data_IF_651400332831
#
_entry.id   IF_651400332831
#
_cell.length_a   1.000
_cell.length_b   1.000
_cell.length_c   1.000
_cell.angle_alpha   90.00
_cell.angle_beta   90.00
_cell.angle_gamma   90.00
#
_symmetry.space_group_name_H-M   'P 1'
#
loop_
_entity.id
_entity.type
_entity.pdbx_description
1 polymer ?
#
# COMPACT_ATOMS: atom_id res chain seq x y z
N UNK A 1 -24.25 6.18 -1.60
CA UNK A 1 -23.46 6.23 -3.01
C UNK A 1 -23.59 4.95 -3.31
N UNK A 2 -23.83 4.53 -4.73
CA UNK A 2 -23.12 3.75 -5.06
C UNK A 2 -21.92 3.38 -6.04
N UNK A 3 -21.22 2.39 -5.64
CA UNK A 3 -19.79 2.08 -5.51
C UNK A 3 -19.44 2.34 -7.01
N UNK A 4 -18.46 3.23 -7.53
CA UNK A 4 -18.20 3.26 -8.86
C UNK A 4 -17.90 2.32 -9.83
N UNK A 5 -18.14 1.65 -10.72
CA UNK A 5 -17.91 0.18 -11.69
C UNK A 5 -16.14 0.14 -10.85
N UNK A 6 -15.89 -1.52 -11.10
CA UNK A 6 -14.55 -1.65 -11.10
C UNK A 6 -13.67 -1.05 -11.75
N UNK A 7 -13.81 -1.22 -13.31
CA UNK A 7 -13.06 -0.96 -13.94
C UNK A 7 -12.84 1.20 -13.61
N UNK A 8 -13.77 1.22 -13.77
CA UNK A 8 -13.84 3.25 -13.25
C UNK A 8 -12.43 3.58 -12.14
N UNK A 9 -12.70 2.73 -11.02
CA UNK A 9 -11.82 2.93 -10.22
C UNK A 9 -10.53 2.14 -10.56
N UNK A 10 -10.45 1.21 -11.16
CA UNK A 10 -9.38 0.46 -11.48
C UNK A 10 -8.57 1.64 -12.42
N UNK A 11 -8.85 2.53 -13.44
CA UNK A 11 -8.43 3.31 -13.74
C UNK A 11 -7.86 4.31 -13.21
N UNK A 12 -8.65 5.13 -12.10
CA UNK A 12 -8.54 5.61 -11.17
C UNK A 12 -7.30 5.46 -10.51
N UNK A 13 -6.98 4.55 -9.98
CA UNK A 13 -5.98 3.65 -9.05
C UNK A 13 -4.13 3.71 -9.75
N UNK A 14 -4.88 3.43 -11.32
CA UNK A 14 -3.22 3.19 -12.11
C UNK A 14 -3.02 4.40 -12.29
N UNK A 15 -3.81 5.72 -12.48
CA UNK A 15 -3.68 7.19 -12.52
C UNK A 15 -3.27 7.90 -11.22
N UNK A 16 -2.60 6.92 -10.61
CA UNK A 16 -2.27 7.43 -9.26
C UNK A 16 -0.24 7.18 -9.68
N UNK A 17 0.06 6.89 -10.90
CA UNK A 17 0.61 6.00 -10.98
C UNK A 17 2.28 7.53 -10.74
N UNK A 18 3.12 7.72 -10.27
CA UNK A 18 4.20 8.58 -10.55
C UNK A 18 3.46 9.67 -10.57
N UNK A 19 2.56 9.97 -8.99
CA UNK A 19 1.98 11.45 -8.40
C UNK A 19 2.37 11.37 -7.41
N UNK A 20 2.44 12.64 -6.95
CA UNK A 20 2.84 12.76 -5.40
C UNK A 20 4.28 13.39 -5.04
N UNK A 21 4.58 13.39 -3.30
CA UNK A 21 6.18 13.81 -3.69
C UNK A 21 6.33 12.19 -3.39
N UNK A 22 6.18 11.15 -3.17
CA UNK A 22 6.58 9.51 -3.05
C UNK A 22 5.73 8.69 -3.92
N UNK A 23 6.53 8.99 -5.58
CA UNK A 23 6.06 8.38 -6.38
C UNK A 23 5.67 7.10 -6.29
N UNK A 24 4.32 6.53 -6.65
CA UNK A 24 4.22 4.95 -6.32
C UNK A 24 3.86 4.70 -7.95
N UNK A 25 4.40 3.52 -8.03
CA UNK A 25 3.54 2.73 -9.42
C UNK A 25 2.68 1.58 -8.92
N UNK A 26 1.26 1.83 -10.16
CA UNK A 26 0.54 1.09 -9.73
C UNK A 26 -0.15 0.36 -10.31
N UNK A 27 -0.17 -1.39 -10.95
CA UNK A 27 -0.31 -2.03 -11.31
C UNK A 27 -1.43 -2.80 -11.61
N UNK A 28 -2.22 -3.08 -12.07
CA UNK A 28 -3.40 -4.03 -12.11
C UNK A 28 -3.70 -5.69 -12.96
N UNK A 29 -4.12 -6.41 -12.11
CA UNK A 29 -3.77 -7.37 -12.78
C UNK A 29 -5.15 -8.51 -12.32
N UNK A 30 -6.50 -8.23 -12.80
CA UNK A 30 -7.81 -8.57 -12.99
C UNK A 30 -8.25 -7.41 -11.97
N UNK A 31 -8.92 -8.27 -11.06
CA UNK A 31 -9.42 -7.54 -9.47
C UNK A 31 -8.73 -7.26 -8.82
N UNK A 32 -7.03 -7.43 -9.01
CA UNK A 32 -5.84 -7.31 -8.16
C UNK A 32 -5.51 -5.87 -8.14
N UNK A 33 -5.39 -4.74 -7.40
CA UNK A 33 -4.68 -3.71 -7.77
C UNK A 33 -3.10 -3.60 -6.97
N UNK A 34 -2.12 -3.46 -7.37
CA UNK A 34 -0.97 -3.14 -6.27
C UNK A 34 -0.39 -1.53 -6.94
N UNK A 35 -0.15 -1.43 -5.49
CA UNK A 35 0.60 -0.02 -5.39
C UNK A 35 2.19 -0.24 -5.20
N UNK A 36 3.08 -0.26 -5.29
CA UNK A 36 4.35 -0.27 -5.48
C UNK A 36 5.31 1.11 -5.19
N UNK A 37 6.22 0.88 -4.08
CA UNK A 37 6.97 1.84 -3.59
C UNK A 37 8.41 1.48 -3.69
N UNK A 38 9.39 1.98 -4.48
CA UNK A 38 10.38 1.46 -4.43
C UNK A 38 11.41 2.84 -3.99
N UNK A 39 12.64 2.18 -3.02
CA UNK A 39 13.69 2.98 -3.39
C UNK A 39 15.17 2.24 -3.00
N UNK A 40 16.12 2.86 -3.53
CA UNK A 40 17.51 2.50 -3.76
C UNK A 40 17.78 2.75 -2.13
N UNK A 41 18.76 1.21 -1.72
CA UNK A 41 19.23 1.41 -0.52
C UNK A 41 20.71 1.38 -0.95
N UNK A 42 21.32 1.48 -2.29
CA UNK A 42 22.59 1.08 -2.62
C UNK A 42 23.34 2.58 -1.76
N UNK A 43 24.89 1.96 -1.42
CA UNK A 43 25.21 3.01 0.01
C UNK A 43 24.87 3.12 0.94
N UNK A 44 24.00 3.01 1.41
CA UNK A 44 23.13 3.51 2.50
C UNK A 44 24.06 2.43 3.90
N UNK A 45 24.28 2.27 4.87
CA UNK A 45 24.99 2.29 5.76
C UNK A 45 23.80 1.24 6.87
N UNK A 46 24.33 -0.25 6.49
CA UNK A 46 23.66 -1.31 7.23
C UNK A 46 23.94 -0.86 9.26
N UNK A 47 22.91 -1.70 9.92
CA UNK A 47 22.62 -1.49 11.50
C UNK A 47 24.21 -2.47 11.96
N UNK A 48 24.76 -3.39 11.30
CA UNK A 48 25.73 -3.79 11.44
C UNK A 48 27.03 -3.12 11.01
N UNK A 49 27.30 -2.00 10.64
CA UNK A 49 28.43 -0.97 10.48
C UNK A 49 28.35 -1.62 8.89
N UNK A 50 28.13 -1.97 7.95
CA UNK A 50 28.47 -2.25 6.62
C UNK A 50 27.50 -1.15 5.69
N UNK A 51 27.47 -1.71 4.67
CA UNK A 51 27.01 -0.63 3.51
C UNK A 51 25.92 -1.59 2.88
N UNK A 52 24.88 -1.09 1.74
CA UNK A 52 24.47 -1.55 1.70
C UNK A 52 25.09 -2.28 -0.28
N UNK A 53 25.59 -2.75 -0.63
CA UNK A 53 26.26 -3.04 -1.70
C UNK A 53 25.46 -2.80 -3.46
N UNK A 54 24.07 -3.25 -2.53
CA UNK A 54 23.18 -2.99 -4.11
C UNK A 54 21.77 -3.60 -3.71
N UNK A 55 21.00 -2.99 -3.26
CA UNK A 55 19.62 -2.86 -2.95
C UNK A 55 18.62 -2.49 -3.02
N UNK A 56 17.45 -2.43 -4.10
CA UNK A 56 16.43 -2.12 -3.85
C UNK A 56 15.32 -2.24 -2.82
N UNK A 57 14.88 -1.73 -1.90
CA UNK A 57 14.09 -2.01 -1.22
C UNK A 57 12.74 -1.51 -1.61
N UNK A 58 11.46 -2.58 -1.99
CA UNK A 58 9.64 -2.42 -2.16
C UNK A 58 8.58 -2.26 -1.40
N UNK A 59 8.08 -2.12 -1.15
CA UNK A 59 7.03 -1.99 -0.75
C UNK A 59 5.69 -1.98 -1.41
N UNK A 60 5.12 -2.93 -1.22
CA UNK A 60 3.69 -3.00 -2.02
C UNK A 60 2.26 -3.01 -1.24
N UNK A 61 1.13 -2.62 -1.89
CA UNK A 61 -0.04 -2.39 -1.19
C UNK A 61 -0.99 -2.95 -1.92
N UNK A 62 -1.39 -4.40 -1.55
CA UNK A 62 -2.31 -4.92 -2.76
C UNK A 62 -3.89 -4.70 -2.28
N UNK A 63 -4.50 -4.11 -2.98
CA UNK A 63 -6.08 -3.83 -3.16
C UNK A 63 -6.59 -5.49 -4.30
N UNK A 64 -7.69 -6.31 -3.56
CA UNK A 64 -8.54 -6.79 -3.98
C UNK A 64 -9.50 -6.10 -4.26
N UNK A 65 -10.07 -5.99 -5.60
CA UNK A 65 -11.91 -4.86 -5.62
C UNK A 65 -13.15 -6.70 -5.90
N UNK A 66 -13.43 -6.34 -4.76
CA UNK A 66 -14.55 -7.85 -5.10
C UNK A 66 -16.09 -6.98 -5.60
N UNK A 67 -16.95 -7.84 -5.35
CA UNK A 67 -18.00 -7.37 -6.23
C UNK A 67 -18.78 -6.29 -4.88
N UNK A 68 -19.93 -5.44 -4.92
CA UNK A 68 -20.75 -4.69 -3.96
C UNK A 68 -19.92 -3.53 -3.65
N UNK A 69 -18.66 -3.58 -4.31
CA UNK A 69 -18.02 -1.35 -3.88
C UNK A 69 -17.02 -1.73 -2.54
N UNK A 70 -16.95 -3.46 -2.37
CA UNK A 70 -15.81 -3.99 -1.42
C UNK A 70 -14.56 -4.43 -1.55
N UNK A 71 -13.70 -3.67 -0.56
CA UNK A 71 -12.12 -4.31 -0.83
C UNK A 71 -11.42 -5.22 0.24
N UNK A 72 -10.65 -5.99 -0.17
CA UNK A 72 -9.61 -6.38 0.73
C UNK A 72 -8.52 -5.96 0.26
N UNK A 73 -7.29 -5.76 1.05
CA UNK A 73 -6.13 -5.20 1.23
C UNK A 73 -4.70 -5.92 2.32
N UNK A 74 -4.11 -6.31 1.56
CA UNK A 74 -2.75 -6.76 1.89
C UNK A 74 -1.60 -5.73 1.34
N UNK A 75 -0.24 -5.95 2.79
CA UNK A 75 1.02 -5.54 2.51
C UNK A 75 1.85 -6.45 2.26
N UNK A 76 2.91 -6.25 1.34
CA UNK A 76 3.62 -6.78 1.58
C UNK A 76 5.47 -6.36 1.38
N UNK A 77 6.47 -6.28 1.65
CA UNK A 77 7.41 -5.99 1.86
C UNK A 77 8.50 -6.81 1.56
N UNK A 78 9.72 -6.30 0.64
CA UNK A 78 10.71 -6.93 0.19
C UNK A 78 12.32 -6.69 0.03
N UNK A 79 13.10 -6.87 0.42
CA UNK A 79 14.60 -6.24 1.13
C UNK A 79 14.45 -5.24 1.54
N UNK A 80 13.92 -4.93 2.80
CA UNK A 80 14.42 -4.34 3.61
C UNK A 80 14.90 -4.28 4.94
N UNK A 81 15.75 -3.63 5.39
CA UNK A 81 16.82 -3.95 6.14
C UNK A 81 16.26 -4.34 7.35
N UNK A 82 16.71 -5.62 8.30
CA UNK A 82 15.88 -6.29 9.46
C UNK A 82 16.61 -5.64 10.52
N UNK A 83 17.73 -4.69 10.57
CA UNK A 83 17.89 -3.69 11.44
C UNK A 83 17.88 -2.80 10.43
N UNK A 84 16.82 -1.81 11.35
CA UNK A 84 16.37 -0.33 11.07
C UNK A 84 17.36 0.56 11.01
N UNK A 85 17.63 1.02 9.53
CA UNK A 85 19.28 1.71 9.02
C UNK A 85 17.94 2.88 8.27
N UNK A 86 18.87 4.35 9.28
CA UNK A 86 18.64 5.60 8.60
C UNK A 86 17.35 6.12 7.49
N UNK A 87 16.82 5.45 6.67
CA UNK A 87 15.55 5.92 6.01
C UNK A 87 14.19 5.92 6.89
N UNK A 88 13.74 6.74 7.07
CA UNK A 88 12.07 7.13 7.06
C UNK A 88 11.36 6.43 6.04
N UNK A 89 10.68 5.10 6.53
CA UNK A 89 9.62 4.99 5.57
C UNK A 89 8.56 4.62 6.22
N UNK A 90 7.21 5.75 5.69
CA UNK A 90 5.28 5.37 6.06
C UNK A 90 4.85 4.35 5.40
N UNK A 91 4.29 3.12 5.56
CA UNK A 91 3.40 2.75 4.75
C UNK A 91 2.72 3.64 4.16
N UNK A 92 2.18 4.10 5.08
CA UNK A 92 0.71 5.48 4.48
C UNK A 92 1.29 5.89 2.86
N UNK A 93 2.43 6.54 2.66
CA UNK A 93 2.79 6.71 1.64
C UNK A 93 2.51 6.17 -0.14
N UNK A 94 2.13 5.13 0.26
CA UNK A 94 1.33 4.32 -0.46
C UNK A 94 -0.26 3.92 -0.23
N UNK A 95 -0.35 3.31 0.51
CA UNK A 95 -1.80 2.99 1.57
C UNK A 95 -2.59 4.36 0.77
N UNK A 96 -2.57 5.76 1.61
CA UNK A 96 -3.30 6.49 1.67
C UNK A 96 -3.87 7.21 0.48
N UNK A 97 -2.65 7.08 -0.83
CA UNK A 97 -3.24 7.75 -2.11
C UNK A 97 -4.59 6.51 -2.31
N UNK A 98 -4.20 5.37 -2.34
CA UNK A 98 -4.95 4.34 -2.73
C UNK A 98 -6.08 4.60 -1.75
N UNK A 99 -6.35 4.45 -1.07
CA UNK A 99 -7.39 4.53 -0.12
C UNK A 99 -8.46 5.65 0.11
N UNK A 100 -7.62 6.98 -0.71
CA UNK A 100 -8.38 8.15 -1.00
C UNK A 100 -9.17 7.92 -2.23
N UNK A 101 -8.03 7.46 -3.30
CA UNK A 101 -8.93 7.09 -4.52
C UNK A 101 -10.19 6.25 -4.41
N UNK A 102 -9.73 4.66 -3.46
CA UNK A 102 -11.29 3.99 -3.26
C UNK A 102 -12.53 4.59 -2.32
N UNK A 103 -12.17 5.40 -1.43
CA UNK A 103 -12.93 6.38 -0.60
C UNK A 103 -14.03 7.49 -1.50
N UNK A 104 -13.49 8.01 -2.61
CA UNK A 104 -13.91 9.20 -3.46
C UNK A 104 -15.06 8.13 -4.23
N UNK A 105 -14.41 7.14 -4.76
CA UNK A 105 -14.96 6.48 -6.02
C UNK A 105 -16.13 5.43 -5.33
N UNK A 106 -16.36 5.63 -3.67
CA UNK A 106 -17.66 4.87 -2.58
C UNK A 106 -17.12 3.27 -2.61
N UNK A 107 -16.21 3.04 -2.49
CA UNK A 107 -15.03 1.54 -2.73
C UNK A 107 -14.80 1.60 -0.63
N UNK A 108 -15.35 0.74 -0.09
CA UNK A 108 -15.45 0.30 1.33
C UNK A 108 -14.35 -1.14 1.43
N UNK A 109 -13.30 -0.61 2.57
CA UNK A 109 -12.90 -1.99 2.95
C UNK A 109 -13.19 -2.86 3.70
N UNK A 110 -13.42 -4.06 3.18
CA UNK A 110 -14.07 -5.63 3.78
C UNK A 110 -13.37 -5.23 5.03
N UNK A 111 -14.27 -5.56 6.15
CA UNK A 111 -14.15 -5.41 7.68
C UNK A 111 -13.88 -6.33 7.65
N UNK A 112 -12.57 -6.78 8.06
CA UNK A 112 -11.96 -7.97 8.81
C UNK A 112 -12.80 -8.46 10.35
N UNK A 113 -13.27 -9.07 10.85
CA UNK A 113 -13.54 -9.57 11.92
C UNK A 113 -12.65 -9.70 13.11
N UNK A 114 -11.69 -9.83 12.99
CA UNK A 114 -10.29 -9.64 13.47
C UNK A 114 -10.13 -8.09 13.84
N UNK A 115 -9.95 -6.89 13.16
CA UNK A 115 -9.86 -5.85 13.58
C UNK A 115 -10.88 -5.24 14.47
N UNK A 116 -12.25 -5.76 14.21
CA UNK A 116 -13.12 -5.34 15.10
C UNK A 116 -12.81 -6.52 16.53
N UNK A 117 -12.00 -7.35 17.07
CA UNK A 117 -11.87 -8.15 18.17
C UNK A 117 -10.38 -6.97 18.42
N UNK A 118 -9.62 -6.58 17.85
CA UNK A 118 -8.40 -5.91 18.15
C UNK A 118 -8.87 -4.21 18.37
N UNK A 119 -10.26 -3.69 17.69
CA UNK A 119 -10.65 -2.24 18.13
C UNK A 119 -11.01 -2.35 20.00
N UNK A 120 -12.30 -3.69 20.11
CA UNK A 120 -12.87 -4.13 21.24
C UNK A 120 -12.17 -3.95 22.32
N UNK A 121 -10.46 -5.04 21.91
CA UNK A 121 -9.74 -5.43 23.03
C UNK A 121 -8.79 -4.36 23.02
N UNK A 122 -8.42 -2.93 22.20
CA UNK A 122 -7.58 -2.21 22.62
C UNK A 122 -8.49 -0.88 22.71
N UNK A 123 -9.67 -0.99 23.57
CA UNK A 123 -10.75 0.05 23.34
C UNK A 123 -10.62 1.32 22.77
N UNK A 124 -9.99 1.58 21.83
CA UNK A 124 -10.11 2.89 20.73
C UNK A 124 -11.17 2.78 20.58
N UNK A 125 -12.59 3.37 20.40
CA UNK A 125 -13.61 4.10 20.44
C UNK A 125 -13.47 5.09 19.41
#
# INVERSE_FOLDING_TARGET
MHPTPKADVTAALIDLTGRGEHPIVVTADGDRVTGTWSTNLSGQPTGDGGMTLLGNATWNWHVTLLEGGVYKASMSSRNWPNDGGFFTFKSSWVADPMKQVLADHGWQRRKNPFARAWGALTGRR
#
